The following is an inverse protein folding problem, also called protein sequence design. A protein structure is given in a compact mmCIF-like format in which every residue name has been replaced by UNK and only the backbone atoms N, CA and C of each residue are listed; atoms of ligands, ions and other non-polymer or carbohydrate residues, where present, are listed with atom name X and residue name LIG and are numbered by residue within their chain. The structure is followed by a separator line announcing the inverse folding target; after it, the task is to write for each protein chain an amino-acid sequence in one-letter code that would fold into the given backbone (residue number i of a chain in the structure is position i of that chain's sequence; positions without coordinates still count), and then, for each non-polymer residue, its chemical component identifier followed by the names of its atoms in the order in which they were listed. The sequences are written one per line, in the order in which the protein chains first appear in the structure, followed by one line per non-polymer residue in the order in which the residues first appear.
data_IF_756315836324
#
_entry.id   IF_756315836324
#
_cell.length_a   1.000
_cell.length_b   1.000
_cell.length_c   1.000
_cell.angle_alpha   90.00
_cell.angle_beta   90.00
_cell.angle_gamma   90.00
#
_symmetry.space_group_name_H-M   'P 1'
#
loop_
_entity.id
_entity.type
_entity.pdbx_description
1 polymer ?
#
# COMPACT_ATOMS: atom_id res chain seq x y z
N UNK A 1 -40.43 -35.62 -58.43
CA UNK A 1 -41.18 -35.17 -59.58
C UNK A 1 -40.49 -33.77 -60.15
N UNK A 2 -39.84 -33.78 -61.09
CA UNK A 2 -38.86 -33.00 -61.55
C UNK A 2 -38.27 -31.69 -61.12
N UNK A 3 -37.13 -31.89 -61.25
CA UNK A 3 -36.21 -31.34 -63.07
C UNK A 3 -36.74 -29.82 -63.22
N UNK A 4 -35.43 -29.03 -63.42
CA UNK A 4 -34.99 -28.65 -64.69
C UNK A 4 -34.08 -27.40 -64.34
N UNK A 5 -32.58 -27.44 -64.43
CA UNK A 5 -31.54 -27.44 -65.40
C UNK A 5 -31.19 -26.15 -66.07
N UNK A 6 -30.23 -25.50 -65.96
CA UNK A 6 -29.57 -24.86 -66.81
C UNK A 6 -29.44 -23.42 -66.94
N UNK A 7 -28.60 -22.33 -66.80
CA UNK A 7 -27.22 -22.48 -67.64
C UNK A 7 -26.38 -21.80 -67.59
N UNK A 8 -25.10 -21.73 -67.53
CA UNK A 8 -23.62 -21.17 -67.98
C UNK A 8 -23.81 -19.39 -68.67
N UNK A 9 -23.19 -18.59 -68.14
CA UNK A 9 -22.44 -18.39 -69.43
C UNK A 9 -20.90 -17.23 -68.87
N UNK A 10 -20.03 -17.58 -69.06
CA UNK A 10 -18.38 -17.52 -68.77
C UNK A 10 -18.59 -15.88 -68.98
N UNK A 11 -17.15 -15.11 -68.61
CA UNK A 11 -17.01 -14.16 -68.60
C UNK A 11 -15.60 -14.04 -67.70
N UNK A 12 -14.41 -14.40 -68.27
CA UNK A 12 -13.46 -14.21 -67.77
C UNK A 12 -12.87 -12.56 -68.03
N UNK A 13 -12.83 -11.94 -66.69
CA UNK A 13 -11.90 -10.70 -66.93
C UNK A 13 -10.78 -10.81 -65.80
N UNK A 14 -9.52 -11.03 -66.36
CA UNK A 14 -8.23 -10.90 -65.68
C UNK A 14 -8.16 -9.78 -65.87
N UNK A 15 -7.78 -9.26 -63.88
CA UNK A 15 -7.20 -8.22 -63.77
C UNK A 15 -5.74 -8.69 -63.36
N UNK A 16 -4.98 -7.87 -63.84
CA UNK A 16 -3.49 -8.05 -63.70
C UNK A 16 -3.14 -7.52 -62.73
N UNK A 17 -3.28 -7.33 -60.92
CA UNK A 17 -3.14 -6.49 -60.58
C UNK A 17 -1.34 -7.12 -60.03
N UNK A 18 -0.99 -5.70 -60.85
CA UNK A 18 0.72 -5.54 -60.42
C UNK A 18 0.91 -4.71 -58.99
N UNK A 19 1.90 -6.09 -58.04
CA UNK A 19 2.04 -6.10 -56.56
C UNK A 19 2.54 -5.06 -55.97
N UNK A 20 2.33 -4.16 -55.34
CA UNK A 20 3.07 -3.01 -54.69
C UNK A 20 2.99 -3.77 -53.11
N UNK A 21 4.55 -4.30 -53.26
CA UNK A 21 4.90 -4.81 -51.62
C UNK A 21 4.79 -3.52 -50.84
N UNK A 22 4.27 -3.40 -49.82
CA UNK A 22 4.45 -2.73 -48.41
C UNK A 22 5.75 -2.32 -48.46
N UNK A 23 6.41 -1.46 -48.59
CA UNK A 23 7.95 -1.06 -48.28
C UNK A 23 7.78 -1.50 -46.84
N UNK A 24 8.09 -2.68 -46.07
CA UNK A 24 8.42 -2.46 -44.28
C UNK A 24 9.15 -0.96 -43.46
N UNK A 25 8.19 -0.50 -43.64
CA UNK A 25 9.04 0.71 -42.17
C UNK A 25 9.56 0.54 -41.54
N UNK A 26 10.36 0.85 -40.70
CA UNK A 26 11.56 0.67 -39.93
C UNK A 26 10.44 -0.15 -38.63
N UNK A 27 11.26 -1.07 -38.19
CA UNK A 27 10.53 -1.87 -36.81
C UNK A 27 10.34 -0.81 -36.21
N UNK A 28 9.19 -0.28 -35.39
CA UNK A 28 8.90 0.73 -34.56
C UNK A 28 9.28 -0.50 -32.96
N UNK A 29 10.54 -0.28 -32.61
CA UNK A 29 10.92 -1.28 -31.14
C UNK A 29 9.97 -1.10 -30.46
N UNK A 30 9.22 -2.02 -30.40
CA UNK A 30 7.79 -1.72 -28.93
C UNK A 30 8.91 -1.43 -27.47
N UNK A 31 8.66 -0.07 -27.61
CA UNK A 31 9.14 0.39 -26.41
C UNK A 31 8.37 -0.58 -25.41
N UNK A 32 9.50 -0.93 -24.51
CA UNK A 32 9.01 -1.69 -22.63
C UNK A 32 9.10 -0.61 -21.82
N UNK A 33 7.79 0.19 -21.90
CA UNK A 33 8.32 1.24 -20.69
C UNK A 33 8.29 0.67 -19.47
N UNK A 34 7.80 -1.00 -18.95
CA UNK A 34 7.99 -1.10 -17.74
C UNK A 34 8.97 -1.67 -17.42
N UNK A 35 9.48 -2.34 -18.50
CA UNK A 35 11.25 -3.08 -18.33
C UNK A 35 12.13 -1.76 -18.32
N UNK A 36 11.79 -0.59 -18.87
CA UNK A 36 12.59 0.52 -18.70
C UNK A 36 12.67 0.97 -17.56
N UNK A 37 11.76 0.92 -16.91
CA UNK A 37 11.09 1.31 -15.53
C UNK A 37 11.87 0.54 -14.42
N UNK A 38 11.59 -0.38 -14.87
CA UNK A 38 12.34 -2.08 -13.84
C UNK A 38 14.07 -1.66 -13.63
N UNK A 39 14.48 -1.13 -15.23
CA UNK A 39 16.16 -0.81 -15.39
C UNK A 39 16.23 0.06 -14.07
N UNK A 40 15.77 1.67 -14.71
CA UNK A 40 15.92 2.48 -14.14
C UNK A 40 15.97 2.57 -11.91
N UNK A 41 14.45 1.89 -11.80
CA UNK A 41 14.40 2.03 -10.61
C UNK A 41 14.96 1.13 -10.09
N UNK A 42 15.86 -0.16 -10.25
CA UNK A 42 16.85 -0.79 -9.92
C UNK A 42 17.77 -0.37 -9.69
N UNK A 43 18.31 0.45 -11.31
CA UNK A 43 20.02 0.96 -10.89
C UNK A 43 19.86 2.24 -9.23
N UNK A 44 18.75 2.57 -8.99
CA UNK A 44 18.82 3.61 -7.86
C UNK A 44 18.69 3.19 -6.47
N UNK A 45 17.57 1.80 -6.62
CA UNK A 45 16.90 1.64 -5.19
C UNK A 45 18.39 0.36 -4.96
N UNK A 46 18.84 -0.37 -5.80
CA UNK A 46 19.97 -1.59 -5.23
C UNK A 46 21.64 -1.36 -4.62
N UNK A 47 21.81 0.21 -4.62
CA UNK A 47 23.08 0.20 -4.65
C UNK A 47 23.62 0.48 -3.09
N UNK A 48 22.58 -0.01 -2.21
CA UNK A 48 23.00 -0.78 -1.06
C UNK A 48 23.54 -1.88 -0.74
N UNK A 49 23.67 -2.76 -1.90
CA UNK A 49 23.76 -4.02 -1.99
C UNK A 49 25.25 -4.05 -2.96
N UNK A 50 26.22 -4.14 -1.68
CA UNK A 50 27.62 -4.06 -1.69
C UNK A 50 27.95 -4.59 -3.00
N UNK A 51 27.91 -5.75 -3.26
CA UNK A 51 28.53 -7.08 -3.94
C UNK A 51 27.90 -6.61 -5.72
N UNK A 52 28.55 -6.42 -6.51
CA UNK A 52 28.02 -6.12 -8.11
C UNK A 52 27.32 -7.75 -8.58
N UNK A 53 27.56 -8.99 -8.33
CA UNK A 53 26.89 -10.02 -8.54
C UNK A 53 25.31 -10.18 -7.30
N UNK A 54 25.41 -9.24 -6.56
CA UNK A 54 24.09 -9.27 -5.61
C UNK A 54 23.01 -8.20 -6.41
N UNK A 55 23.29 -7.09 -7.22
CA UNK A 55 23.02 -6.10 -8.03
C UNK A 55 22.10 -6.75 -9.05
N UNK A 56 22.86 -7.38 -9.54
CA UNK A 56 22.84 -8.08 -10.91
C UNK A 56 21.95 -9.05 -10.28
N UNK A 57 21.62 -10.07 -9.61
CA UNK A 57 20.50 -11.46 -8.60
C UNK A 57 19.30 -10.56 -8.59
N UNK A 58 19.77 -8.98 -7.93
CA UNK A 58 17.97 -8.00 -7.51
C UNK A 58 17.47 -8.02 -8.95
N UNK A 59 18.00 -7.16 -9.84
CA UNK A 59 17.71 -6.90 -11.36
C UNK A 59 17.08 -7.97 -11.71
N UNK A 60 17.79 -9.25 -12.12
CA UNK A 60 17.23 -10.55 -12.80
C UNK A 60 16.17 -10.83 -11.73
N UNK A 61 16.04 -11.02 -10.59
CA UNK A 61 14.77 -11.33 -9.67
C UNK A 61 13.34 -10.14 -9.69
N UNK A 62 13.71 -9.08 -9.99
CA UNK A 62 12.53 -7.99 -10.69
C UNK A 62 12.52 -8.40 -11.94
N UNK A 63 13.41 -8.38 -12.75
CA UNK A 63 12.57 -8.49 -14.22
C UNK A 63 12.17 -9.88 -14.75
N UNK A 64 12.31 -10.99 -14.03
CA UNK A 64 11.93 -12.67 -13.99
C UNK A 64 10.38 -12.31 -12.81
N UNK A 65 10.27 -11.80 -12.05
CA UNK A 65 8.74 -11.67 -11.63
C UNK A 65 7.82 -10.77 -12.72
N UNK A 66 8.58 -9.63 -13.39
CA UNK A 66 7.54 -8.98 -14.07
C UNK A 66 7.08 -9.86 -15.53
N UNK A 67 7.76 -10.51 -16.18
CA UNK A 67 8.05 -11.62 -17.18
C UNK A 67 7.57 -12.88 -16.57
N UNK A 68 6.90 -13.48 -15.32
CA UNK A 68 6.50 -14.63 -14.84
C UNK A 68 5.31 -14.50 -15.49
N UNK A 69 4.34 -15.59 -15.92
CA UNK A 69 3.11 -15.56 -15.70
C UNK A 69 2.65 -16.82 -14.65
N UNK A 70 1.05 -16.26 -14.03
CA UNK A 70 1.02 -17.44 -12.70
C UNK A 70 1.73 -16.84 -11.50
N UNK A 71 1.68 -17.76 -10.62
CA UNK A 71 2.51 -17.88 -9.56
C UNK A 71 4.36 -17.68 -9.56
N UNK A 72 4.74 -16.70 -9.09
CA UNK A 72 6.32 -16.38 -9.19
C UNK A 72 7.09 -17.40 -8.23
N UNK A 73 7.04 -18.39 -8.46
CA UNK A 73 7.81 -19.27 -7.81
C UNK A 73 9.80 -18.89 -8.45
N UNK A 74 10.58 -18.94 -7.20
CA UNK A 74 12.11 -18.93 -7.86
C UNK A 74 12.03 -19.88 -8.69
N UNK A 75 11.71 -21.13 -8.71
CA UNK A 75 11.70 -21.53 -10.08
C UNK A 75 11.42 -21.39 -11.34
N UNK A 76 9.65 -20.97 -11.47
CA UNK A 76 9.57 -19.64 -12.44
C UNK A 76 10.01 -18.55 -12.96
N UNK A 77 10.06 -17.72 -11.75
CA UNK A 77 10.91 -16.75 -12.00
C UNK A 77 12.50 -16.84 -12.61
N UNK A 78 13.17 -18.11 -12.13
CA UNK A 78 14.59 -18.25 -13.19
C UNK A 78 14.31 -19.28 -14.63
N UNK A 79 12.64 -19.60 -14.81
CA UNK A 79 13.22 -19.84 -16.10
C UNK A 79 13.13 -18.58 -17.39
N UNK A 80 12.37 -17.77 -16.68
CA UNK A 80 12.53 -16.24 -17.33
C UNK A 80 13.95 -15.56 -17.89
N UNK A 81 14.61 -15.58 -16.75
CA UNK A 81 16.11 -15.05 -16.54
C UNK A 81 17.42 -15.88 -17.09
N UNK A 82 17.13 -17.02 -16.90
CA UNK A 82 18.42 -18.00 -17.20
C UNK A 82 18.32 -19.73 -16.64
N UNK A 83 17.10 -20.10 -17.11
CA UNK A 83 16.40 -21.34 -16.63
C UNK A 83 17.31 -21.84 -15.62
N UNK A 84 17.65 -23.32 -15.19
CA UNK A 84 18.00 -24.03 -14.41
C UNK A 84 19.13 -23.62 -13.59
N UNK A 85 19.72 -22.61 -14.59
CA UNK A 85 21.61 -22.66 -13.62
C UNK A 85 21.05 -21.17 -13.09
N UNK A 86 19.94 -20.20 -13.05
CA UNK A 86 19.75 -19.72 -12.31
C UNK A 86 19.30 -19.76 -11.04
N UNK A 87 18.06 -20.88 -11.11
CA UNK A 87 17.29 -21.06 -9.59
C UNK A 87 18.22 -21.24 -8.54
N UNK A 88 19.40 -21.73 -8.46
CA UNK A 88 19.86 -21.80 -7.37
C UNK A 88 20.89 -20.56 -7.05
N UNK A 89 21.16 -19.60 -7.65
CA UNK A 89 21.23 -18.94 -7.31
C UNK A 89 20.81 -17.31 -7.08
N UNK A 90 19.55 -16.93 -7.58
CA UNK A 90 18.18 -16.21 -7.30
C UNK A 90 17.87 -17.01 -5.64
N UNK A 91 17.69 -18.27 -5.98
CA UNK A 91 17.08 -19.02 -4.33
C UNK A 91 17.97 -18.52 -3.13
N UNK A 92 19.77 -18.65 -3.49
CA UNK A 92 20.40 -18.39 -2.69
C UNK A 92 20.74 -16.65 -2.15
N UNK A 93 20.13 -15.88 -3.06
CA UNK A 93 19.95 -14.37 -3.41
C UNK A 93 18.64 -14.28 -2.16
N UNK A 94 17.90 -14.60 -2.20
CA UNK A 94 16.16 -14.41 -1.76
C UNK A 94 16.46 -15.29 -0.08
N UNK A 95 16.67 -16.73 -0.19
CA UNK A 95 17.04 -17.39 1.27
C UNK A 95 18.21 -17.22 1.90
N UNK A 96 19.45 -17.20 1.40
CA UNK A 96 20.79 -17.42 1.64
C UNK A 96 21.13 -16.48 1.89
N UNK A 97 21.47 -15.36 1.58
CA UNK A 97 21.84 -13.97 1.45
C UNK A 97 21.86 -13.17 2.78
N UNK A 98 22.72 -12.70 3.07
CA UNK A 98 22.52 -11.76 4.40
C UNK A 98 22.57 -9.93 4.13
N UNK A 99 22.27 -9.62 3.02
CA UNK A 99 21.83 -8.50 2.58
C UNK A 99 20.43 -8.10 3.41
N UNK A 100 20.54 -6.52 3.73
CA UNK A 100 19.54 -5.99 4.10
C UNK A 100 18.28 -5.37 3.76
N UNK A 101 17.08 -5.66 3.69
CA UNK A 101 16.27 -5.16 2.52
C UNK A 101 15.64 -3.37 3.37
N UNK A 102 15.92 -2.93 4.11
CA UNK A 102 15.68 -1.86 4.91
C UNK A 102 16.07 -0.89 4.03
N UNK A 103 17.32 -0.81 3.68
CA UNK A 103 18.14 0.47 2.69
C UNK A 103 17.23 0.41 1.24
N UNK A 104 17.11 -1.05 0.89
CA UNK A 104 16.16 -0.93 -0.46
C UNK A 104 14.87 -0.25 0.04
N UNK A 105 13.98 -0.86 0.51
CA UNK A 105 12.73 -0.09 0.74
C UNK A 105 12.67 1.74 1.23
N UNK A 106 13.75 2.00 1.86
CA UNK A 106 14.04 3.55 1.71
C UNK A 106 14.75 4.44 0.66
N UNK A 107 15.08 3.52 -0.20
CA UNK A 107 15.90 3.91 -1.95
C UNK A 107 14.21 4.45 -2.48
N UNK A 108 13.70 2.67 -2.66
CA UNK A 108 12.14 2.90 -3.05
C UNK A 108 11.93 3.97 -2.82
N UNK A 109 11.49 4.31 -1.01
CA UNK A 109 10.46 5.20 -1.27
C UNK A 109 11.09 6.68 -1.31
N UNK A 110 11.88 7.28 -1.32
CA UNK A 110 12.54 8.78 -1.87
C UNK A 110 12.94 8.64 -3.47
N UNK A 111 13.15 7.66 -4.05
CA UNK A 111 12.82 7.15 -5.42
C UNK A 111 10.85 7.60 -6.11
N UNK A 112 10.39 7.15 -5.50
CA UNK A 112 9.06 7.49 -5.39
C UNK A 112 8.70 9.06 -5.38
N UNK A 113 8.69 9.61 -3.89
CA UNK A 113 8.77 10.95 -3.83
C UNK A 113 9.17 11.87 -4.60
N UNK A 114 10.42 11.66 -5.27
CA UNK A 114 11.35 12.75 -6.66
C UNK A 114 10.28 12.80 -7.85
N UNK A 115 9.53 11.17 -7.81
CA UNK A 115 8.72 11.52 -9.06
C UNK A 115 7.20 12.20 -8.58
N UNK A 116 7.01 11.26 -7.39
CA UNK A 116 5.37 11.88 -7.53
C UNK A 116 5.16 11.96 -5.77
N UNK A 117 4.78 13.31 -5.45
CA UNK A 117 4.78 13.44 -4.15
C UNK A 117 3.55 12.53 -3.24
N UNK A 118 4.42 11.79 -2.27
CA UNK A 118 3.30 11.08 -1.13
C UNK A 118 2.44 11.75 -1.01
N UNK A 119 1.05 11.18 -1.14
CA UNK A 119 -0.20 11.69 -0.16
C UNK A 119 -0.60 11.32 0.62
N UNK A 120 -0.37 10.40 1.04
CA UNK A 120 -0.90 9.19 2.84
C UNK A 120 -0.08 8.04 1.95
N UNK A 121 0.34 7.84 4.33
CA UNK A 121 0.76 6.61 4.20
C UNK A 121 -0.65 5.48 4.30
N UNK A 122 -0.64 4.07 3.89
CA UNK A 122 -1.81 3.46 4.43
C UNK A 122 -1.61 2.35 4.55
N UNK A 123 -2.04 1.98 5.81
CA UNK A 123 -1.43 0.67 5.82
C UNK A 123 -2.59 -1.04 5.65
N UNK A 124 -2.10 -1.63 4.58
CA UNK A 124 -3.16 -2.54 4.43
C UNK A 124 -2.86 -4.12 4.64
N UNK A 125 -3.88 -5.05 5.18
CA UNK A 125 -3.76 -6.00 5.62
C UNK A 125 -3.56 -6.98 4.64
N UNK A 126 -2.61 -8.24 4.60
CA UNK A 126 -2.90 -9.53 3.50
C UNK A 126 -2.59 -10.77 4.23
N UNK A 127 -3.60 -11.23 3.63
CA UNK A 127 -3.50 -13.04 4.21
C UNK A 127 -3.43 -13.51 3.07
N UNK A 128 -1.87 -14.52 3.94
CA UNK A 128 -1.33 -15.48 3.11
C UNK A 128 -1.66 -16.74 3.25
N UNK A 129 -2.59 -17.14 2.60
CA UNK A 129 -2.95 -19.00 2.71
C UNK A 129 -1.68 -19.45 2.73
N UNK A 130 -1.81 -20.72 3.38
CA UNK A 130 -0.49 -21.46 3.46
C UNK A 130 -0.47 -23.04 3.47
N UNK A 131 -0.14 -24.08 2.87
CA UNK A 131 -0.58 -25.73 2.71
C UNK A 131 0.03 -26.14 3.44
N UNK A 132 1.42 -25.85 4.30
CA UNK A 132 2.29 -26.80 5.66
C UNK A 132 2.54 -25.86 6.59
N UNK A 133 3.47 -26.22 7.66
CA UNK A 133 3.59 -25.44 8.87
C UNK A 133 5.06 -24.93 8.68
N UNK A 134 5.90 -25.24 7.94
CA UNK A 134 7.12 -25.16 7.99
C UNK A 134 7.29 -23.77 8.11
N UNK A 135 6.56 -22.39 7.13
CA UNK A 135 7.07 -20.95 7.34
C UNK A 135 7.04 -20.06 8.63
N UNK A 136 7.42 -19.25 9.10
CA UNK A 136 7.72 -18.74 10.19
C UNK A 136 6.17 -17.39 9.99
N UNK A 137 5.94 -17.59 11.30
CA UNK A 137 3.93 -17.21 11.37
C UNK A 137 3.00 -17.96 10.91
N UNK A 138 3.33 -19.34 10.28
CA UNK A 138 2.46 -19.87 10.07
C UNK A 138 0.57 -20.60 11.35
N UNK A 139 -0.03 -19.75 11.15
CA UNK A 139 -1.13 -20.79 12.09
C UNK A 139 -2.75 -20.50 11.60
N UNK A 140 -3.46 -20.61 12.34
CA UNK A 140 -4.47 -20.37 12.44
C UNK A 140 -4.96 -19.28 12.28
N UNK A 141 -5.80 -18.41 11.51
CA UNK A 141 -5.52 -16.77 10.59
C UNK A 141 -7.23 -17.00 10.99
N UNK A 142 -7.65 -15.38 11.42
CA UNK A 142 -9.04 -14.77 11.19
C UNK A 142 -8.75 -13.69 10.21
N UNK A 143 -9.43 -13.72 8.95
CA UNK A 143 -9.63 -12.40 8.10
C UNK A 143 -10.81 -11.60 8.53
N UNK A 144 -10.50 -10.67 8.90
CA UNK A 144 -11.65 -9.38 9.16
C UNK A 144 -12.11 -8.60 7.79
N UNK A 145 -11.09 -9.26 6.69
CA UNK A 145 -12.30 -8.67 5.81
C UNK A 145 -12.90 -9.82 4.94
N UNK A 146 -12.54 -10.99 4.72
CA UNK A 146 -13.30 -11.89 4.35
C UNK A 146 -14.33 -12.64 5.45
N UNK A 147 -14.29 -12.45 6.45
CA UNK A 147 -15.14 -12.46 7.78
C UNK A 147 -14.83 -14.39 8.23
N UNK A 148 -14.01 -14.90 7.66
CA UNK A 148 -13.58 -16.17 7.49
C UNK A 148 -12.09 -16.75 8.74
N UNK A 149 -11.92 -17.69 8.91
CA UNK A 149 -10.65 -18.52 8.77
C UNK A 149 -9.66 -19.05 8.14
N UNK A 150 -8.70 -18.53 8.18
CA UNK A 150 -7.61 -19.57 7.49
C UNK A 150 -6.26 -20.19 7.70
N UNK A 151 -5.88 -20.60 7.14
CA UNK A 151 -4.48 -21.63 8.11
C UNK A 151 -3.42 -20.36 6.96
N UNK A 152 -2.58 -20.06 7.85
CA UNK A 152 -1.57 -19.21 6.69
C UNK A 152 -0.56 -18.21 7.70
N UNK A 153 0.20 -17.24 6.88
CA UNK A 153 0.60 -15.66 7.72
C UNK A 153 -0.79 -14.70 7.52
N UNK A 154 -0.21 -13.80 8.48
CA UNK A 154 -1.26 -12.19 8.17
C UNK A 154 0.24 -11.12 7.90
N UNK A 155 0.02 -10.42 7.33
CA UNK A 155 0.96 -9.11 6.97
C UNK A 155 0.45 -7.86 7.01
N UNK A 156 1.13 -7.17 6.94
CA UNK A 156 1.07 -5.60 6.65
C UNK A 156 1.77 -5.20 5.68
N UNK A 157 1.01 -4.45 4.45
CA UNK A 157 1.83 -4.08 3.83
C UNK A 157 1.54 -2.47 4.05
N UNK A 158 2.90 -1.58 4.35
CA UNK A 158 2.47 -0.23 4.12
C UNK A 158 3.00 0.50 3.16
N UNK A 159 1.95 1.08 2.36
CA UNK A 159 1.84 1.95 0.93
C UNK A 159 2.11 3.11 1.12
N UNK A 160 2.60 3.78 0.13
CA UNK A 160 2.82 4.77 -0.58
C UNK A 160 1.95 5.46 -1.45
N UNK A 161 1.28 6.25 -1.47
CA UNK A 161 -0.09 6.43 -1.89
C UNK A 161 0.09 8.06 -2.81
N UNK A 162 0.23 8.02 -4.00
CA UNK A 162 0.03 9.68 -4.59
C UNK A 162 -0.91 9.96 -5.73
N UNK A 163 -1.21 10.46 -6.49
CA UNK A 163 -1.91 10.79 -7.63
C UNK A 163 -1.79 9.76 -8.45
N UNK A 164 -0.24 9.22 -8.73
CA UNK A 164 -0.25 8.59 -10.34
C UNK A 164 0.14 7.00 -9.52
N UNK A 165 0.68 6.88 -8.63
CA UNK A 165 1.82 6.26 -8.20
C UNK A 165 1.03 5.20 -6.82
N UNK A 166 0.39 3.99 -7.05
CA UNK A 166 0.63 3.43 -5.45
C UNK A 166 0.98 1.93 -5.30
N UNK A 167 2.37 1.68 -4.63
CA UNK A 167 3.25 0.87 -4.37
C UNK A 167 3.40 0.40 -3.04
N UNK A 168 3.52 -0.66 -2.47
CA UNK A 168 3.83 -1.55 -1.00
C UNK A 168 5.30 -0.71 -0.82
N UNK A 169 5.69 -0.04 -0.01
CA UNK A 169 7.24 0.17 0.23
C UNK A 169 7.59 -0.47 1.76
N UNK A 170 6.55 -0.91 2.74
CA UNK A 170 7.25 -1.38 3.55
C UNK A 170 6.28 -2.55 4.06
N UNK A 171 6.96 -3.43 4.97
CA UNK A 171 6.45 -4.86 5.37
C UNK A 171 6.35 -5.12 6.80
N UNK A 172 5.58 -5.64 7.36
CA UNK A 172 5.59 -6.51 8.99
C UNK A 172 4.77 -7.48 9.10
N UNK A 173 5.36 -8.90 8.93
CA UNK A 173 4.57 -10.59 9.20
C UNK A 173 4.08 -10.37 11.00
N UNK A 174 2.93 -10.50 10.88
CA UNK A 174 2.30 -10.70 12.40
C UNK A 174 3.29 -12.04 12.52
N UNK A 175 3.28 -11.78 13.96
CA UNK A 175 3.87 -13.60 14.67
C UNK A 175 3.63 -12.88 15.79
N UNK A 176 2.44 -14.09 15.98
CA UNK A 176 2.00 -14.66 17.52
C UNK A 176 2.31 -15.14 18.34
N UNK A 177 2.05 -15.12 19.42
CA UNK A 177 3.66 -15.35 20.75
C UNK A 177 3.98 -16.74 20.44
N UNK A 178 5.17 -16.98 20.78
CA UNK A 178 5.41 -18.34 20.73
C UNK A 178 6.58 -18.87 19.53
N UNK A 179 6.05 -17.84 18.70
CA UNK A 179 6.78 -18.48 17.14
C UNK A 179 7.80 -16.97 16.59
N UNK A 180 8.54 -16.68 17.49
CA UNK A 180 9.75 -16.03 17.05
C UNK A 180 10.93 -16.32 17.07
N UNK A 181 11.29 -17.90 17.09
CA UNK A 181 11.90 -18.76 17.33
C UNK A 181 12.09 -19.45 16.69
N UNK A 182 11.40 -19.56 15.31
CA UNK A 182 11.47 -20.79 14.53
C UNK A 182 12.63 -20.47 13.27
N UNK A 183 13.45 -19.69 13.44
CA UNK A 183 14.48 -18.90 11.93
C UNK A 183 15.21 -18.51 12.56
N UNK A 184 16.55 -19.75 12.75
CA UNK A 184 17.66 -19.55 12.83
C UNK A 184 18.71 -19.03 14.45
N UNK A 185 19.42 -19.35 14.62
CA UNK A 185 20.37 -18.92 15.73
C UNK A 185 20.65 -17.45 15.85
N UNK A 186 20.33 -16.96 16.61
CA UNK A 186 20.56 -15.79 16.86
C UNK A 186 21.28 -16.04 18.38
N UNK A 187 22.25 -16.16 18.22
CA UNK A 187 22.98 -15.71 19.64
C UNK A 187 23.41 -14.21 20.22
N UNK A 188 22.09 -14.24 21.06
CA UNK A 188 21.96 -13.44 21.64
C UNK A 188 22.45 -14.02 23.73
N UNK A 189 23.33 -13.91 23.57
CA UNK A 189 23.88 -14.37 25.14
C UNK A 189 22.81 -13.56 26.14
N UNK A 190 21.78 -14.20 27.21
CA UNK A 190 20.88 -13.66 28.12
C UNK A 190 22.06 -12.55 28.70
N UNK A 191 22.07 -11.52 28.76
CA UNK A 191 22.47 -10.55 30.17
C UNK A 191 22.08 -11.26 31.32
N UNK A 192 22.40 -11.57 32.47
CA UNK A 192 22.02 -11.95 33.92
C UNK A 192 21.07 -10.74 34.31
N UNK A 193 19.72 -10.19 34.36
CA UNK A 193 19.41 -9.14 35.10
C UNK A 193 19.03 -9.52 36.80
N UNK A 194 19.88 -9.37 37.52
CA UNK A 194 19.66 -9.11 38.48
C UNK A 194 18.45 -8.50 39.48
N UNK A 195 18.24 -8.51 39.30
CA UNK A 195 16.50 -8.34 41.04
C UNK A 195 15.29 -8.96 40.20
N UNK A 196 14.26 -10.03 41.54
CA UNK A 196 13.13 -10.13 41.24
C UNK A 196 12.18 -9.33 41.05
N UNK A 197 11.00 -9.07 40.55
CA UNK A 197 10.40 -8.14 40.20
C UNK A 197 8.79 -9.38 39.11
N UNK A 198 8.03 -9.84 39.67
CA UNK A 198 7.26 -10.48 39.53
C UNK A 198 6.87 -10.32 37.84
N UNK A 199 6.53 -11.89 37.44
CA UNK A 199 6.41 -12.34 36.17
C UNK A 199 5.44 -11.03 35.56
N UNK A 200 5.41 -10.41 34.99
CA UNK A 200 4.96 -9.09 34.03
C UNK A 200 4.45 -9.80 32.73
N UNK A 201 3.03 -10.09 32.68
CA UNK A 201 2.41 -10.58 31.38
C UNK A 201 3.63 -10.15 30.04
N UNK A 202 3.84 -11.49 29.47
CA UNK A 202 5.12 -10.71 28.18
C UNK A 202 3.37 -10.33 27.57
N UNK A 203 3.49 -8.56 27.27
CA UNK A 203 2.30 -8.32 26.41
C UNK A 203 2.89 -8.49 24.91
N UNK A 204 2.21 -9.88 24.38
CA UNK A 204 1.98 -9.62 23.29
C UNK A 204 1.52 -8.51 22.48
N UNK A 205 2.22 -8.48 21.12
CA UNK A 205 1.85 -7.59 20.00
C UNK A 205 0.14 -8.20 19.31
N UNK A 206 -0.67 -7.37 19.94
CA UNK A 206 -1.86 -7.29 19.23
C UNK A 206 -1.85 -7.72 17.15
N UNK A 207 -2.54 -7.99 16.34
CA UNK A 207 -3.10 -7.96 15.18
C UNK A 207 -2.98 -6.26 14.82
N UNK A 208 -3.40 -5.56 15.38
CA UNK A 208 -3.80 -3.72 15.57
C UNK A 208 -2.62 -3.23 15.86
N UNK A 209 -2.02 -3.44 16.71
CA UNK A 209 -0.36 -3.22 17.24
C UNK A 209 0.59 -3.18 16.35
N UNK A 210 1.02 -4.35 15.56
CA UNK A 210 1.50 -4.57 14.45
C UNK A 210 1.32 -4.35 12.87
N UNK A 211 0.14 -3.57 12.89
CA UNK A 211 -0.16 -2.51 12.13
C UNK A 211 0.41 -1.20 11.84
N UNK A 212 -0.05 -0.63 13.60
CA UNK A 212 0.47 1.01 13.84
C UNK A 212 2.19 0.69 14.01
N UNK A 213 2.81 -0.41 14.62
CA UNK A 213 4.10 -0.87 14.65
C UNK A 213 4.79 -0.77 13.25
N UNK A 214 4.05 -1.09 12.47
CA UNK A 214 4.66 -1.52 10.83
C UNK A 214 4.90 0.08 10.39
N UNK A 215 3.56 0.83 10.31
CA UNK A 215 3.79 1.83 9.96
C UNK A 215 4.89 2.82 10.57
N UNK A 216 5.00 2.96 11.73
CA UNK A 216 5.85 3.95 12.72
C UNK A 216 7.54 4.02 11.80
N UNK A 217 7.61 2.52 11.84
CA UNK A 217 8.65 1.79 12.17
C UNK A 217 9.18 2.27 10.14
N UNK A 218 8.30 2.10 9.01
CA UNK A 218 8.86 2.23 8.11
C UNK A 218 8.96 3.51 7.60
N UNK A 219 7.79 4.83 8.36
CA UNK A 219 7.67 6.19 8.31
C UNK A 219 9.08 6.55 8.84
N UNK A 220 9.79 6.10 10.31
CA UNK A 220 10.83 6.45 11.11
C UNK A 220 12.39 6.02 10.38
N UNK A 221 12.15 5.03 9.63
CA UNK A 221 13.37 4.59 8.60
C UNK A 221 13.34 5.17 7.29
N UNK A 222 12.36 5.86 6.32
CA UNK A 222 12.20 6.60 5.61
C UNK A 222 12.65 8.16 5.48
N UNK A 223 12.51 8.60 6.49
CA UNK A 223 12.89 9.82 6.80
C UNK A 223 12.27 10.69 6.27
N UNK A 224 11.00 10.45 5.59
CA UNK A 224 10.73 11.30 4.58
C UNK A 224 9.70 12.89 5.49
N UNK A 225 9.24 13.63 4.96
CA UNK A 225 8.19 14.40 5.93
C UNK A 225 7.05 14.19 5.92
N UNK A 226 6.75 14.64 7.02
CA UNK A 226 5.43 14.36 8.06
C UNK A 226 4.21 14.26 6.34
N UNK A 227 3.48 13.12 6.52
CA UNK A 227 2.10 12.66 5.57
C UNK A 227 1.66 12.41 6.36
N UNK A 228 -0.43 12.52 5.96
CA UNK A 228 -1.16 12.00 6.57
C UNK A 228 -0.74 10.77 6.62
N UNK A 229 -1.00 9.03 7.81
CA UNK A 229 -1.38 7.97 7.58
C UNK A 229 -3.11 7.72 7.61
N UNK A 230 -3.50 6.90 6.91
CA UNK A 230 -4.77 6.17 6.54
C UNK A 230 -4.60 4.81 7.38
N UNK A 231 -5.32 4.68 8.16
CA UNK A 231 -5.65 3.14 8.76
C UNK A 231 -7.13 2.61 8.78
N UNK A 232 -7.56 1.56 7.43
CA UNK A 232 -8.69 1.00 7.73
C UNK A 232 -8.65 -0.35 8.43
N UNK A 233 -8.58 -0.35 9.40
CA UNK A 233 -8.71 -1.26 10.15
C UNK A 233 -9.85 -1.87 11.25
N UNK A 234 -9.80 -3.08 10.88
CA UNK A 234 -11.24 -3.13 12.19
C UNK A 234 -10.30 -3.83 13.28
N UNK A 235 -11.53 -3.19 14.12
CA UNK A 235 -10.94 -3.65 15.53
C UNK A 235 -9.57 -2.68 16.63
N UNK A 236 -9.38 -1.57 16.45
CA UNK A 236 -8.31 -1.04 16.68
C UNK A 236 -8.61 0.00 17.67
N UNK A 237 -7.66 -0.43 18.93
CA UNK A 237 -7.98 0.27 20.23
C UNK A 237 -7.54 1.73 19.80
N UNK A 238 -8.58 2.43 19.98
CA UNK A 238 -8.71 3.87 18.91
C UNK A 238 -7.65 4.88 20.04
N UNK A 239 -7.65 4.93 21.00
CA UNK A 239 -6.86 5.70 22.25
C UNK A 239 -5.55 5.24 22.27
N UNK A 240 -5.18 3.95 22.20
CA UNK A 240 -3.60 3.82 22.66
C UNK A 240 -2.92 3.95 20.71
N UNK A 241 -4.14 4.03 19.44
CA UNK A 241 -3.42 4.38 18.46
C UNK A 241 -3.08 5.57 18.22
N UNK A 242 -4.64 6.84 18.84
CA UNK A 242 -3.86 7.64 18.47
C UNK A 242 -2.94 8.53 19.17
N UNK A 243 -2.82 7.53 20.21
CA UNK A 243 -1.69 8.15 21.03
C UNK A 243 -0.15 8.10 20.47
N UNK A 244 0.05 6.92 20.03
CA UNK A 244 1.25 6.05 19.85
C UNK A 244 1.52 7.22 18.34
N UNK A 245 0.48 7.52 17.20
CA UNK A 245 0.83 8.48 16.25
C UNK A 245 1.45 10.17 16.77
N UNK A 246 -0.17 10.08 17.96
CA UNK A 246 0.80 11.62 18.53
C UNK A 246 2.38 11.75 19.42
N UNK A 247 2.72 11.09 19.74
CA UNK A 247 3.96 10.97 19.98
C UNK A 247 5.13 10.59 19.32
N UNK A 248 4.74 10.08 17.96
CA UNK A 248 5.41 9.82 16.90
C UNK A 248 5.24 11.33 15.92
N UNK A 249 4.57 12.39 16.38
CA UNK A 249 4.11 13.51 15.58
C UNK A 249 3.59 13.16 14.01
N UNK A 250 2.83 12.00 14.11
CA UNK A 250 2.37 11.60 13.02
C UNK A 250 1.05 11.70 12.93
N UNK A 251 -0.03 12.41 11.45
CA UNK A 251 -0.92 12.97 11.49
C UNK A 251 -1.57 11.68 11.04
N UNK A 252 -2.79 11.30 11.79
CA UNK A 252 -3.65 9.67 11.48
C UNK A 252 -5.11 10.23 11.14
N UNK A 253 -5.13 9.37 10.28
CA UNK A 253 -7.25 9.03 10.04
C UNK A 253 -7.49 7.69 10.53
N UNK A 254 -8.14 6.97 11.21
CA UNK A 254 -8.29 5.82 11.84
C UNK A 254 -9.67 5.48 11.55
N UNK A 255 -9.62 4.64 10.73
CA UNK A 255 -11.22 3.91 10.78
C UNK A 255 -11.49 3.37 12.42
N UNK A 256 -13.00 3.45 12.55
CA UNK A 256 -13.13 3.44 14.39
C UNK A 256 -14.88 2.40 13.99
N UNK A 257 -14.92 1.55 14.95
CA UNK A 257 -16.28 1.04 15.45
C UNK A 257 -17.30 1.86 15.10
N UNK A 258 -18.71 1.71 15.54
CA UNK A 258 -19.68 2.36 15.85
C UNK A 258 -19.91 2.84 17.25
N UNK A 259 -19.73 1.76 18.28
CA UNK A 259 -19.34 1.64 19.60
C UNK A 259 -18.16 2.57 20.15
N UNK A 260 -17.40 2.95 19.79
CA UNK A 260 -16.26 3.83 19.78
C UNK A 260 -16.42 5.07 20.47
N UNK A 261 -16.09 5.24 22.28
CA UNK A 261 -16.58 6.28 22.91
C UNK A 261 -15.81 7.49 23.12
N UNK A 262 -17.21 8.93 22.50
CA UNK A 262 -16.62 9.90 22.49
C UNK A 262 -17.47 11.05 23.43
N UNK A 263 -16.57 12.21 23.61
CA UNK A 263 -17.31 13.41 24.15
C UNK A 263 -17.42 14.52 23.15
N UNK A 264 -18.71 14.79 23.17
CA UNK A 264 -19.31 16.03 22.60
C UNK A 264 -18.37 17.04 22.95
N UNK A 265 -17.84 17.96 22.51
CA UNK A 265 -17.02 19.35 22.94
C UNK A 265 -17.71 20.75 22.48
N UNK A 266 -18.32 20.62 21.23
CA UNK A 266 -19.34 21.93 20.95
C UNK A 266 -20.40 22.15 21.47
N UNK A 267 -20.64 22.91 22.17
CA UNK A 267 -21.85 23.42 23.46
C UNK A 267 -23.37 23.92 22.48
N UNK A 268 -22.71 24.01 21.26
CA UNK A 268 -24.02 24.07 20.00
C UNK A 268 -24.04 22.47 19.54
N UNK A 269 -24.07 21.64 19.58
CA UNK A 269 -24.31 20.12 18.84
C UNK A 269 -24.84 19.60 20.05
N UNK A 270 -25.51 18.82 19.54
CA UNK A 270 -26.42 17.76 20.46
C UNK A 270 -25.38 16.49 20.79
N UNK A 271 -25.62 16.73 22.97
CA UNK A 271 -24.92 15.69 23.11
C UNK A 271 -23.62 16.04 23.85
N UNK A 272 -23.32 17.37 23.94
CA UNK A 272 -23.09 18.43 24.90
C UNK A 272 -23.13 18.09 26.24
N UNK A 273 -22.14 18.08 27.24
CA UNK A 273 -22.56 17.59 28.47
C UNK A 273 -23.15 16.18 29.00
N UNK A 274 -23.73 15.39 28.12
CA UNK A 274 -24.65 14.46 28.34
C UNK A 274 -23.64 13.07 28.75
N UNK A 275 -21.95 13.42 28.56
CA UNK A 275 -20.86 12.59 29.31
C UNK A 275 -20.41 11.47 28.01
N UNK A 276 -19.83 10.70 27.77
CA UNK A 276 -19.53 9.84 26.86
C UNK A 276 -20.39 9.20 26.12
N UNK A 277 -20.60 9.21 24.62
CA UNK A 277 -21.26 8.68 23.96
C UNK A 277 -20.83 8.11 22.67
N UNK A 278 -21.48 6.72 22.47
CA UNK A 278 -21.14 6.21 21.13
C UNK A 278 -20.93 7.19 19.86
N UNK A 279 -19.86 6.81 18.89
CA UNK A 279 -19.74 7.28 17.97
C UNK A 279 -20.51 7.40 16.98
N UNK A 280 -21.33 6.67 16.59
CA UNK A 280 -22.72 6.60 15.68
C UNK A 280 -23.79 7.33 16.49
N UNK A 281 -23.83 7.50 17.66
CA UNK A 281 -25.26 8.57 18.11
C UNK A 281 -24.59 9.84 18.44
N UNK A 282 -23.41 9.92 18.51
CA UNK A 282 -22.93 11.27 17.86
C UNK A 282 -23.02 12.03 16.73
N UNK A 283 -23.26 11.15 15.14
CA UNK A 283 -22.94 11.37 14.01
C UNK A 283 -24.49 11.14 13.62
N UNK A 284 -25.14 10.63 14.39
CA UNK A 284 -26.73 10.15 14.43
C UNK A 284 -27.89 11.57 14.76
N UNK A 285 -27.08 12.25 15.72
CA UNK A 285 -27.43 13.65 16.15
C UNK A 285 -27.14 15.01 15.48
N UNK A 286 -25.83 14.68 14.52
CA UNK A 286 -25.65 15.70 13.95
C UNK A 286 -25.73 15.35 12.16
N UNK A 287 -26.42 14.52 11.88
CA UNK A 287 -27.06 14.04 10.40
C UNK A 287 -27.48 15.26 9.55
N UNK A 288 -27.84 16.34 10.18
CA UNK A 288 -28.22 17.77 9.53
C UNK A 288 -27.10 18.57 9.04
N UNK A 289 -26.10 17.88 9.75
CA UNK A 289 -24.37 18.89 9.06
C UNK A 289 -24.10 18.29 8.08
N UNK A 290 -24.27 17.64 7.55
CA UNK A 290 -24.16 16.27 6.38
C UNK A 290 -23.85 16.99 5.08
N UNK A 291 -22.83 16.81 4.39
CA UNK A 291 -22.79 18.26 2.89
C UNK A 291 -22.28 16.79 2.17
N UNK A 292 -22.61 17.66 0.80
CA UNK A 292 -22.56 16.02 -0.06
C UNK A 292 -20.93 16.35 -0.57
N UNK A 293 -20.28 15.28 -1.18
CA UNK A 293 -18.89 15.18 -1.40
C UNK A 293 -18.52 14.49 -2.33
N UNK A 294 -17.92 14.95 -3.83
CA UNK A 294 -17.93 14.12 -5.11
C UNK A 294 -16.66 13.48 -4.70
N UNK A 295 -16.45 12.24 -5.03
CA UNK A 295 -15.07 11.43 -5.17
C UNK A 295 -15.26 9.98 -6.41
N UNK A 296 -13.63 10.10 -6.84
CA UNK A 296 -13.51 9.40 -8.07
C UNK A 296 -13.83 7.73 -7.50
N UNK A 297 -14.27 6.69 -7.84
CA UNK A 297 -14.72 5.23 -7.50
C UNK A 297 -13.08 4.91 -8.17
N UNK A 298 -12.30 4.15 -7.59
CA UNK A 298 -11.35 3.79 -7.69
C UNK A 298 -11.30 1.76 -8.21
N UNK A 299 -12.43 1.86 -8.25
CA UNK A 299 -13.36 0.42 -8.44
C UNK A 299 -13.80 0.43 -10.24
N UNK A 300 -14.02 1.57 -10.44
CA UNK A 300 -14.55 1.72 -11.75
C UNK A 300 -14.00 2.89 -12.56
N UNK A 301 -12.89 2.48 -12.97
CA UNK A 301 -11.85 4.33 -13.31
C UNK A 301 -13.21 5.01 -14.30
N UNK A 302 -13.14 6.50 -14.06
CA UNK A 302 -13.72 7.48 -14.90
C UNK A 302 -15.03 7.31 -14.02
N UNK A 303 -16.20 6.51 -13.09
CA UNK A 303 -17.16 6.92 -12.35
C UNK A 303 -16.98 8.19 -11.15
N UNK A 304 -17.86 9.16 -10.71
CA UNK A 304 -18.05 10.02 -9.72
C UNK A 304 -19.03 9.23 -8.82
N UNK A 305 -18.68 9.13 -7.30
CA UNK A 305 -19.45 8.95 -6.74
C UNK A 305 -19.52 10.01 -5.90
N UNK A 306 -21.04 10.52 -5.31
CA UNK A 306 -21.60 11.55 -4.01
C UNK A 306 -21.49 10.58 -2.68
N UNK A 307 -20.93 11.05 -1.56
CA UNK A 307 -21.13 10.92 -0.31
C UNK A 307 -21.59 11.83 0.82
N UNK A 308 -22.45 11.70 1.19
CA UNK A 308 -22.76 12.37 1.98
C UNK A 308 -21.42 12.15 3.82
N UNK A 309 -20.97 13.79 4.37
CA UNK A 309 -20.14 13.86 5.00
C UNK A 309 -20.17 14.67 6.15
N UNK A 310 -19.97 14.26 7.06
CA UNK A 310 -20.14 15.37 8.96
C UNK A 310 -19.00 15.32 9.32
N UNK A 311 -18.44 16.22 9.76
CA UNK A 311 -17.16 15.79 11.11
C UNK A 311 -17.25 16.99 11.65
N UNK A 312 -17.30 16.41 12.66
CA UNK A 312 -17.68 17.29 14.22
C UNK A 312 -16.31 17.07 15.40
N UNK A 313 -16.16 17.89 15.98
CA UNK A 313 -15.31 18.35 17.34
C UNK A 313 -15.16 17.58 18.12
N UNK A 314 -14.87 16.74 18.77
CA UNK A 314 -15.17 15.40 20.27
C UNK A 314 -13.74 15.42 20.63
N UNK A 315 -13.73 15.10 22.09
CA UNK A 315 -12.55 14.71 22.71
C UNK A 315 -12.51 13.09 22.58
N UNK A 316 -11.56 12.40 22.99
CA UNK A 316 -11.34 11.01 23.36
C UNK A 316 -11.35 11.09 24.91
N UNK A 317 -11.84 10.11 25.50
CA UNK A 317 -11.86 10.07 26.87
C UNK A 317 -10.37 9.56 27.19
N UNK A 318 -9.73 10.24 28.22
CA UNK A 318 -8.74 9.46 28.83
C UNK A 318 -8.84 10.06 30.87
N UNK A 319 -8.72 8.77 31.41
CA UNK A 319 -8.36 9.19 32.91
C UNK A 319 -7.52 10.14 33.43
N UNK A 320 -6.15 10.10 32.51
CA UNK A 320 -5.97 11.61 32.20
C UNK A 320 -5.93 13.00 31.84
N UNK A 321 -6.46 13.72 32.42
CA UNK A 321 -7.01 15.02 31.54
C UNK A 321 -5.97 15.52 30.64
N UNK A 322 -4.30 14.90 31.06
CA UNK A 322 -3.18 15.89 30.11
C UNK A 322 -3.59 14.61 28.93
N UNK A 323 -3.67 13.75 28.79
CA UNK A 323 -3.75 12.76 27.51
C UNK A 323 -4.99 12.57 26.64
N UNK A 324 -6.62 13.51 27.39
CA UNK A 324 -7.35 14.24 26.60
C UNK A 324 -7.08 14.59 25.18
N UNK A 325 -7.29 13.89 23.85
CA UNK A 325 -7.11 14.79 22.62
C UNK A 325 -8.39 15.47 22.49
N UNK A 326 -8.08 16.32 21.91
CA UNK A 326 -9.18 16.73 21.06
C UNK A 326 -9.04 16.37 19.17
N UNK A 327 -10.26 15.81 18.69
CA UNK A 327 -9.81 15.10 17.54
C UNK A 327 -11.41 15.50 16.79
N UNK A 328 -10.88 15.05 15.48
CA UNK A 328 -12.45 15.11 14.09
C UNK A 328 -13.09 13.38 14.01
N UNK A 329 -14.35 13.77 14.83
CA UNK A 329 -15.24 12.44 14.29
C UNK A 329 -15.65 12.91 13.21
N UNK A 330 -15.62 11.46 12.14
CA UNK A 330 -15.81 11.96 10.56
C UNK A 330 -17.05 10.81 9.98
N UNK A 331 -18.21 11.16 9.28
CA UNK A 331 -19.28 9.75 9.34
C UNK A 331 -19.26 10.54 7.72
N UNK A 332 -19.32 9.12 7.19
CA UNK A 332 -19.58 8.92 6.08
C UNK A 332 -20.82 8.55 5.58
N UNK A 333 -21.87 8.31 4.76
CA UNK A 333 -23.42 7.93 4.27
C UNK A 333 -22.97 7.98 3.35
N UNK A 334 -23.62 6.49 2.19
CA UNK A 334 -23.79 6.47 0.63
C UNK A 334 -25.08 6.00 0.68
N UNK A 335 -26.10 5.95 1.90
CA UNK A 335 -27.49 6.23 2.08
C UNK A 335 -27.80 7.16 2.80
N UNK A 336 -28.79 8.26 2.74
CA UNK A 336 -28.83 9.29 3.51
C UNK A 336 -29.83 8.80 4.54
N UNK A 337 -30.24 7.57 4.04
CA UNK A 337 -31.77 7.27 5.28
C UNK A 337 -30.74 6.28 6.21
N UNK A 338 -29.83 5.52 5.88
CA UNK A 338 -29.26 4.58 7.10
C UNK A 338 -28.36 5.27 7.78
N UNK A 339 -27.80 4.57 8.93
CA UNK A 339 -26.32 4.78 9.56
C UNK A 339 -25.54 5.34 8.72
N UNK A 340 -24.24 5.95 8.98
CA UNK A 340 -22.92 6.07 8.55
C UNK A 340 -22.43 5.07 8.05
N UNK A 341 -22.15 4.54 6.99
CA UNK A 341 -21.25 3.18 6.53
C UNK A 341 -20.35 3.23 6.61
N UNK A 342 -19.58 4.70 6.89
CA UNK A 342 -17.77 4.68 7.89
C UNK A 342 -17.75 5.62 8.81
N UNK A 343 -17.45 5.65 9.66
CA UNK A 343 -16.84 6.46 10.96
C UNK A 343 -15.09 6.59 11.07
N UNK A 344 -14.74 7.48 11.42
CA UNK A 344 -12.96 7.48 11.33
C UNK A 344 -13.01 8.32 11.96
N UNK A 345 -12.24 8.55 12.77
CA UNK A 345 -11.06 9.72 13.95
C UNK A 345 -9.80 10.22 13.37
N UNK A 346 -9.98 11.64 13.74
CA UNK A 346 -8.24 12.15 13.17
C UNK A 346 -7.92 13.46 13.66
N UNK A 347 -6.60 13.44 13.76
CA UNK A 347 -5.99 14.73 14.23
C UNK A 347 -6.23 15.66 13.49
N UNK A 348 -6.51 15.22 12.24
CA UNK A 348 -6.28 16.65 11.18
C UNK A 348 -7.32 17.44 11.07
N UNK A 349 -7.36 18.24 12.33
CA UNK A 349 -8.60 19.25 13.00
C UNK A 349 -8.43 20.35 11.71
N UNK A 350 -7.64 20.68 11.20
CA UNK A 350 -7.61 21.43 10.24
C UNK A 350 -8.43 21.37 8.70
N UNK A 351 -8.25 20.31 8.40
CA UNK A 351 -8.90 19.88 6.99
C UNK A 351 -11.07 19.49 7.05
N UNK A 352 -10.81 19.97 5.61
CA UNK A 352 -12.45 20.01 5.35
C UNK A 352 -13.22 18.88 5.31
N UNK A 353 -14.10 18.63 5.38
CA UNK A 353 -14.70 16.96 5.73
C UNK A 353 -14.25 16.58 3.95
N UNK A 354 -14.11 17.48 3.15
CA UNK A 354 -14.14 17.07 1.82
C UNK A 354 -12.61 16.32 1.71
N UNK A 355 -11.71 16.80 2.11
CA UNK A 355 -10.42 17.09 2.23
C UNK A 355 -10.54 15.17 2.62
N UNK A 356 -10.91 14.75 3.85
CA UNK A 356 -11.04 14.08 4.79
C UNK A 356 -11.35 12.76 4.00
N UNK A 357 -12.23 12.89 3.56
CA UNK A 357 -12.75 12.00 3.03
C UNK A 357 -12.72 11.41 1.50
N UNK A 358 -11.55 12.27 0.93
CA UNK A 358 -10.88 12.03 -0.41
C UNK A 358 -9.58 11.09 0.42
N UNK A 359 -9.07 11.63 1.92
CA UNK A 359 -8.40 10.68 2.29
C UNK A 359 -8.35 9.47 2.50
N UNK A 360 -9.89 8.92 3.00
CA UNK A 360 -10.24 8.17 3.48
C UNK A 360 -10.00 7.00 2.62
N UNK A 361 -10.68 7.98 1.17
CA UNK A 361 -10.77 6.61 -0.14
C UNK A 361 -9.33 6.29 -0.40
N UNK A 362 -8.09 6.67 -0.05
CA UNK A 362 -6.66 6.21 -0.30
C UNK A 362 -6.73 4.79 0.28
N UNK A 363 -7.34 4.50 1.15
CA UNK A 363 -7.12 3.13 1.66
C UNK A 363 -8.06 2.05 0.54
N UNK A 364 -9.31 3.09 0.27
CA UNK A 364 -9.90 1.65 -1.02
C UNK A 364 -9.23 1.89 -2.16
N UNK A 365 -8.42 2.64 -2.52
CA UNK A 365 -7.22 2.44 -3.81
C UNK A 365 -6.30 1.76 -3.61
N UNK A 366 -5.69 1.49 -2.42
CA UNK A 366 -4.74 0.81 -1.74
C UNK A 366 -5.30 -0.73 -1.84
N UNK A 367 -6.54 -1.30 -1.35
CA UNK A 367 -6.98 -2.07 -1.49
C UNK A 367 -7.40 -2.60 -2.88
N UNK A 368 -7.53 -2.10 -4.17
CA UNK A 368 -7.81 -2.80 -5.06
C UNK A 368 -6.37 -2.93 -6.13
N UNK A 369 -5.24 -1.90 -5.61
CA UNK A 369 -3.93 -2.23 -6.12
C UNK A 369 -3.19 -3.34 -5.45
N UNK A 370 -3.60 -3.67 -3.94
CA UNK A 370 -3.22 -5.04 -3.42
C UNK A 370 -3.63 -6.20 -3.88
N UNK A 371 -5.06 -6.22 -3.76
CA UNK A 371 -5.73 -7.00 -4.62
C UNK A 371 -5.40 -7.60 -6.32
N UNK A 372 -4.93 -6.63 -7.23
CA UNK A 372 -4.40 -7.08 -8.24
C UNK A 372 -2.70 -7.05 -8.24
N UNK A 373 -1.55 -6.89 -7.40
CA UNK A 373 -0.71 -7.16 -6.95
C UNK A 373 -0.32 -8.30 -6.44
N UNK A 374 -1.11 -8.67 -5.89
CA UNK A 374 -1.08 -10.14 -5.32
C UNK A 374 -0.51 -11.48 -6.57
N UNK A 375 -1.53 -11.15 -7.58
CA UNK A 375 -1.08 -11.86 -9.02
C UNK A 375 -0.37 -11.33 -9.53
N UNK A 376 0.19 -9.68 -10.29
CA UNK A 376 0.91 -9.68 -10.73
C UNK A 376 2.22 -9.54 -10.72
N UNK A 377 2.72 -9.62 -9.17
CA UNK A 377 4.12 -9.41 -8.86
C UNK A 377 4.23 -10.60 -7.46
N UNK A 378 2.92 -11.06 -7.12
CA UNK A 378 3.30 -12.35 -6.12
C UNK A 378 3.49 -12.47 -5.07
N UNK A 379 2.80 -10.69 -4.88
CA UNK A 379 3.31 -10.93 -2.71
C UNK A 379 2.88 -11.84 -2.14
N UNK A 380 2.44 -12.66 -2.34
CA UNK A 380 1.76 -13.97 -1.55
C UNK A 380 2.93 -15.45 -1.95
N UNK A 381 3.72 -15.36 -2.78
CA UNK A 381 4.00 -16.21 -3.86
C UNK A 381 5.52 -16.65 -3.07
N UNK A 382 6.12 -16.40 -2.08
CA UNK A 382 7.02 -16.87 -1.18
C UNK A 382 6.93 -18.11 -0.17
N UNK A 383 7.48 -19.14 -0.84
CA UNK A 383 7.58 -20.69 -0.58
C UNK A 383 8.75 -20.98 0.55
N UNK A 384 9.61 -19.97 0.81
CA UNK A 384 10.87 -19.97 1.82
C UNK A 384 10.17 -20.05 3.16
N UNK A 385 10.82 -20.52 4.21
CA UNK A 385 10.62 -20.75 5.30
C UNK A 385 10.99 -20.10 6.25
N UNK A 386 12.27 -18.92 6.55
CA UNK A 386 12.98 -18.11 6.83
C UNK A 386 11.76 -16.51 6.83
N UNK A 387 11.66 -16.00 7.93
CA UNK A 387 11.37 -14.32 8.14
C UNK A 387 12.33 -13.78 6.99
N UNK A 388 14.02 -13.26 7.35
CA UNK A 388 14.47 -12.81 6.40
C UNK A 388 14.30 -13.11 4.48
N UNK A 389 13.78 -14.02 4.33
CA UNK A 389 13.71 -14.71 3.17
C UNK A 389 12.33 -14.27 2.52
N UNK A 390 11.15 -13.83 3.25
CA UNK A 390 10.02 -13.78 3.49
C UNK A 390 10.37 -11.99 2.60
N UNK A 391 10.84 -11.32 4.00
CA UNK A 391 11.44 -9.92 3.17
C UNK A 391 11.92 -9.49 2.63
N UNK A 392 12.68 -10.47 2.04
CA UNK A 392 13.54 -10.02 0.92
C UNK A 392 13.01 -10.40 -0.36
N UNK A 393 11.85 -11.13 -0.79
CA UNK A 393 10.68 -11.23 -1.26
C UNK A 393 10.19 -10.34 -1.78
N UNK A 394 9.54 -9.83 -0.87
CA UNK A 394 8.24 -8.67 -0.23
C UNK A 394 9.06 -7.31 -1.19
N UNK A 395 10.25 -7.35 -0.60
CA UNK A 395 11.09 -6.16 -1.45
C UNK A 395 11.02 -6.33 -2.60
N UNK A 396 11.42 -7.17 -3.07
CA UNK A 396 11.92 -7.23 -4.70
C UNK A 396 10.88 -7.12 -5.36
N UNK A 397 9.11 -8.00 -4.94
CA UNK A 397 8.25 -7.49 -5.17
C UNK A 397 7.52 -6.37 -5.09
N UNK A 398 7.76 -5.62 -3.86
CA UNK A 398 7.42 -4.03 -4.32
C UNK A 398 8.32 -3.40 -5.11
N UNK A 399 9.49 -3.58 -5.45
CA UNK A 399 10.62 -3.03 -6.39
C UNK A 399 9.43 -3.15 -7.97
N UNK A 400 9.17 -4.77 -8.50
CA UNK A 400 8.41 -4.79 -9.44
C UNK A 400 7.26 -4.14 -9.47
N UNK A 401 6.32 -4.01 -9.18
CA UNK A 401 5.09 -2.99 -8.41
C UNK A 401 5.44 -2.18 -9.03
N UNK A 402 6.47 -0.99 -8.19
CA UNK A 402 6.27 0.08 -8.68
C UNK A 402 7.22 0.32 -9.81
N UNK A 403 7.74 -0.40 -10.70
CA UNK A 403 8.47 -0.60 -11.92
C UNK A 403 6.58 -0.32 -12.98
N UNK A 404 6.08 -1.15 -12.35
CA UNK A 404 4.74 -1.82 -13.58
C UNK A 404 4.27 -0.21 -13.17
N UNK A 405 3.58 0.51 -11.97
CA UNK A 405 2.85 2.02 -11.94
C UNK A 405 3.28 2.55 -12.84
N UNK A 406 4.97 3.11 -12.73
CA UNK A 406 5.79 3.75 -13.77
C UNK A 406 6.03 3.78 -14.43
N UNK A 407 6.11 2.50 -15.21
CA UNK A 407 6.23 2.13 -16.57
C UNK A 407 4.68 2.52 -17.37
N UNK A 408 3.66 1.68 -16.74
CA UNK A 408 1.97 2.21 -16.80
C UNK A 408 1.22 3.48 -17.26
N UNK A 409 2.21 4.61 -15.87
CA UNK A 409 1.96 6.01 -15.95
C UNK A 409 2.69 6.41 -17.24
N UNK A 410 3.73 6.16 -17.94
CA UNK A 410 4.25 6.79 -18.92
C UNK A 410 3.83 6.18 -20.28
N UNK A 411 3.45 4.92 -20.34
CA UNK A 411 2.40 4.62 -21.46
C UNK A 411 1.25 5.41 -21.67
N UNK A 412 0.20 5.74 -20.55
CA UNK A 412 -0.63 6.50 -20.90
C UNK A 412 -0.57 7.87 -21.19
N UNK A 413 0.45 8.14 -20.93
CA UNK A 413 0.93 9.67 -21.45
C UNK A 413 1.33 9.93 -22.91
N UNK A 414 1.86 9.03 -23.35
CA UNK A 414 2.11 8.56 -24.54
C UNK A 414 1.82 8.89 -25.66
N UNK A 415 -0.14 8.15 -25.54
CA UNK A 415 -0.99 8.53 -26.30
C UNK A 415 -1.33 10.04 -26.45
N UNK A 416 -1.06 10.59 -26.13
CA UNK A 416 -1.46 12.49 -26.27
C UNK A 416 0.40 12.96 -26.12
N UNK A 417 0.62 13.37 -27.11
CA UNK A 417 2.25 13.85 -27.38
C UNK A 417 2.12 15.32 -26.28
N UNK A 418 2.55 15.40 -25.05
CA UNK A 418 3.39 16.46 -24.35
C UNK A 418 4.79 15.75 -23.83
N UNK A 419 5.48 17.14 -24.63
CA UNK A 419 7.51 17.18 -24.13
C UNK A 419 7.38 16.79 -22.41
N UNK A 420 8.54 15.89 -22.28
CA UNK A 420 9.18 16.04 -20.91
C UNK A 420 9.61 16.91 -20.27
N UNK A 421 9.33 17.69 -19.20
CA UNK A 421 10.49 18.39 -18.96
C UNK A 421 11.66 18.16 -17.97
N UNK A 422 12.93 18.95 -19.02
CA UNK A 422 14.11 18.37 -18.41
C UNK A 422 14.08 18.56 -16.77
N UNK A 423 15.12 17.77 -16.29
CA UNK A 423 15.46 17.57 -14.80
C UNK A 423 15.77 19.39 -14.63
N UNK A 424 15.29 19.88 -13.25
CA UNK A 424 16.06 20.92 -12.54
C UNK A 424 17.78 20.64 -12.12
N UNK A 425 18.22 21.26 -12.81
CA UNK A 425 19.48 21.41 -11.98
C UNK A 425 19.77 21.79 -10.15
N UNK A 426 20.26 21.37 -9.72
CA UNK A 426 20.66 21.18 -8.16
C UNK A 426 20.46 22.88 -7.61
N UNK A 427 19.67 23.24 -7.24
CA UNK A 427 19.37 24.90 -6.37
C UNK A 427 20.36 24.15 -4.60
N UNK A 428 20.92 25.25 -4.12
CA UNK A 428 21.55 25.17 -3.27
C UNK A 428 20.68 25.93 -2.24
N UNK A 429 20.57 25.02 -0.74
CA UNK A 429 19.82 25.18 0.25
C UNK A 429 19.87 26.84 0.73
N UNK A 430 18.87 27.45 1.05
CA UNK A 430 18.99 28.74 1.90
C UNK A 430 18.89 28.26 3.17
N UNK A 431 19.33 29.15 4.30
CA UNK A 431 19.20 28.95 5.50
C UNK A 431 17.92 29.59 5.89
N UNK A 432 17.27 28.93 7.37
CA UNK A 432 16.21 28.76 8.13
C UNK A 432 15.92 30.11 8.19
N UNK A 433 14.09 30.78 8.10
CA UNK A 433 13.99 31.84 8.27
C UNK A 433 12.38 31.72 8.78
N UNK A 434 12.14 31.70 9.96
CA UNK A 434 10.58 30.90 10.30
C UNK A 434 9.86 32.18 10.01
N UNK A 435 8.71 31.65 8.71
CA UNK A 435 7.16 31.95 8.88
C UNK A 435 6.46 31.25 8.07
N UNK A 436 5.28 31.06 8.74
CA UNK A 436 4.27 29.60 8.33
C UNK A 436 3.57 30.06 6.94
N UNK A 437 4.41 28.51 6.39
CA UNK A 437 4.33 28.23 5.09
C UNK A 437 2.75 27.04 5.65
N UNK A 438 2.11 27.04 4.89
CA UNK A 438 1.05 26.18 4.12
C UNK A 438 1.54 25.42 3.91
N UNK A 439 0.96 24.21 4.65
CA UNK A 439 1.50 22.58 4.06
C UNK A 439 1.17 22.33 2.50
N UNK A 440 2.57 21.98 1.53
CA UNK A 440 2.27 21.71 0.18
C UNK A 440 1.35 20.51 -0.11
N UNK A 441 0.48 20.22 0.41
CA UNK A 441 -0.26 18.71 0.23
C UNK A 441 -1.78 19.24 0.68
N UNK A 442 -1.67 20.51 0.42
CA UNK A 442 -3.13 20.92 0.60
C UNK A 442 -3.87 20.86 -0.96
N UNK A 443 -4.63 20.14 -2.14
CA UNK A 443 -5.57 20.16 -3.12
C UNK A 443 -5.32 21.59 -3.32
N UNK A 444 -5.33 22.36 -4.62
CA UNK A 444 -6.19 23.78 -4.99
C UNK A 444 -7.79 22.92 -5.41
N UNK A 445 -8.23 23.92 -4.53
CA UNK A 445 -10.30 23.65 -4.61
C UNK A 445 -10.56 23.05 -5.76
#
# INVERSE_FOLDING_TARGET
MNTTTRRDVRGEFQFHSTGLQPVGGPDRVRRDPVGEAADDLCKAVLTSLRRRDQRERGRQYVRGILATQGRKSIRNIAQQVGGPAAEQSLHHFIAGSTWDWQPIRTALSHYLEESTPLTAWVAQPMAIPKGGDHSVGVGHRFDPHQGQMFRGQQAFGIWFTSSEVITPVGWRLFLPPGEEGAGGPSEREPMPSASGLEAGEEKYESYEECAVTGVLDTVRQCRMPSRPVVLDIRGIGTRSTMNRFAEARLPVLARIGSGARLLVTDPALPGYGAGVLAARDILQNVKGLRIPVEWRDPSHPGARRTSLVAAVRVMMPDPSPARRRQVLLVGEWTDPRRLPSQLWVTDLTRLTPAALLRLTKQARRVSAAASASVQEVGLRDFAGRSLSGWHRHVTMASVAHAARCLGDSVGAVGGGGYARPSAPARVPHPANTSAGVRPAWLWPA
#
